data_IF_808722483798
#
_entry.id   IF_808722483798
#
_cell.length_a   1.000
_cell.length_b   1.000
_cell.length_c   1.000
_cell.angle_alpha   90.00
_cell.angle_beta   90.00
_cell.angle_gamma   90.00
#
_symmetry.space_group_name_H-M   'P 1'
#
loop_
_entity.id
_entity.type
_entity.pdbx_description
1 polymer ?
#
# COMPACT_ATOMS: atom_id res chain seq x y z
N UNK A 1 9.82 8.97 -16.62
CA UNK A 1 8.93 7.79 -16.93
C UNK A 1 7.50 8.25 -16.51
N UNK A 2 6.46 7.84 -17.74
CA UNK A 2 5.43 8.67 -17.62
C UNK A 2 4.25 7.03 -17.27
N UNK A 3 3.28 7.20 -16.35
CA UNK A 3 2.28 6.49 -15.96
C UNK A 3 0.93 6.29 -16.61
N UNK A 4 0.53 5.28 -16.84
CA UNK A 4 -1.00 5.58 -17.39
C UNK A 4 -1.91 5.82 -16.28
N UNK A 5 -3.51 6.74 -16.56
CA UNK A 5 -3.14 7.35 -15.25
C UNK A 5 -4.46 6.19 -14.68
N UNK A 6 -4.43 5.24 -14.49
CA UNK A 6 -4.54 4.03 -13.96
C UNK A 6 -3.56 3.29 -13.27
N UNK A 7 -2.56 3.46 -13.35
CA UNK A 7 -1.29 2.72 -12.96
C UNK A 7 -0.97 4.30 -12.00
N UNK A 8 -1.38 5.37 -12.16
CA UNK A 8 -1.14 6.58 -11.56
C UNK A 8 -2.05 6.62 -10.13
N UNK A 9 -3.22 5.85 -10.45
CA UNK A 9 -4.00 5.82 -9.23
C UNK A 9 -3.48 4.83 -8.12
N UNK A 10 -3.06 3.88 -8.98
CA UNK A 10 -2.75 2.75 -7.66
C UNK A 10 -1.15 3.20 -7.31
N UNK A 11 -0.36 3.83 -7.76
CA UNK A 11 1.01 4.94 -6.50
C UNK A 11 -0.28 5.40 -5.85
N UNK A 12 -1.27 6.36 -5.82
CA UNK A 12 -1.58 7.13 -5.56
C UNK A 12 -2.51 6.17 -4.27
N UNK A 13 -3.06 5.50 -4.98
CA UNK A 13 -3.62 4.61 -3.50
C UNK A 13 -2.95 3.97 -2.83
N UNK A 14 -2.20 3.54 -2.89
CA UNK A 14 -1.07 2.77 -2.12
C UNK A 14 -0.24 3.84 -1.42
N UNK A 15 0.02 4.95 -1.55
CA UNK A 15 0.65 6.19 -0.51
C UNK A 15 -0.27 6.58 0.43
N UNK A 16 -1.86 6.53 -0.09
CA UNK A 16 -3.04 7.05 1.21
C UNK A 16 -2.87 5.83 2.06
N UNK A 17 -3.01 4.97 1.42
CA UNK A 17 -3.30 3.94 2.38
C UNK A 17 -1.92 3.55 3.13
N UNK A 18 -1.05 3.56 2.64
CA UNK A 18 0.29 3.71 3.74
C UNK A 18 -0.05 4.76 4.74
N UNK A 19 -0.30 5.84 4.57
CA UNK A 19 -0.52 7.15 5.64
C UNK A 19 -1.20 6.60 6.41
N UNK A 20 -2.67 6.41 6.08
CA UNK A 20 -3.64 5.98 6.77
C UNK A 20 -3.06 4.86 7.69
N UNK A 21 -2.31 3.70 6.69
CA UNK A 21 -2.30 2.65 7.98
C UNK A 21 -1.42 3.21 8.62
N UNK A 22 0.11 3.81 9.03
CA UNK A 22 0.79 4.18 9.82
C UNK A 22 -0.07 5.09 10.60
N UNK A 23 -0.79 6.18 10.27
CA UNK A 23 -1.40 6.61 12.00
C UNK A 23 -2.32 5.84 12.73
N UNK A 24 -2.74 4.87 11.54
CA UNK A 24 -3.76 3.76 12.83
C UNK A 24 -3.03 3.60 13.69
N UNK A 25 -1.73 2.71 12.88
CA UNK A 25 -0.92 1.99 13.99
C UNK A 25 -0.37 2.93 14.82
N UNK A 26 0.22 4.13 14.67
CA UNK A 26 1.06 4.73 15.74
C UNK A 26 -0.29 5.36 16.81
N UNK A 27 -1.42 5.30 16.29
CA UNK A 27 -2.48 5.03 17.57
C UNK A 27 -2.66 4.06 18.81
N UNK A 28 -2.38 3.07 18.34
CA UNK A 28 -2.29 1.36 18.70
C UNK A 28 -1.11 1.72 20.04
N UNK A 29 -0.26 3.13 20.23
CA UNK A 29 0.48 2.91 21.02
C UNK A 29 -0.20 4.18 22.20
N UNK A 30 -1.36 4.72 21.99
CA UNK A 30 -1.59 5.66 22.62
C UNK A 30 -2.40 5.15 23.66
N UNK A 31 -2.31 5.81 25.16
CA UNK A 31 -3.03 6.07 26.07
C UNK A 31 -4.09 6.08 25.29
N UNK A 32 -4.87 6.88 24.89
CA UNK A 32 -6.33 6.63 23.94
C UNK A 32 -7.01 5.52 23.28
N UNK A 33 -5.77 4.81 22.78
CA UNK A 33 -6.38 3.66 22.08
C UNK A 33 -6.82 2.58 23.66
N UNK A 34 -5.99 2.55 24.53
CA UNK A 34 -5.72 1.84 25.66
C UNK A 34 -7.65 1.34 26.52
N UNK A 35 -7.76 2.77 26.36
CA UNK A 35 -8.97 3.37 27.13
C UNK A 35 -10.46 2.95 26.19
N UNK A 36 -10.42 2.66 25.04
CA UNK A 36 -11.40 2.45 24.40
C UNK A 36 -11.80 0.40 24.71
N UNK A 37 -13.18 0.58 24.62
CA UNK A 37 -14.08 -0.79 24.87
C UNK A 37 -13.03 -1.66 23.92
N UNK A 38 -12.45 -3.10 24.61
CA UNK A 38 -11.93 -4.48 23.99
C UNK A 38 -12.44 -4.62 22.25
N UNK A 39 -13.61 -4.73 22.51
CA UNK A 39 -14.66 -5.18 20.91
C UNK A 39 -13.70 -3.96 19.88
N UNK A 40 -13.90 -2.59 20.22
CA UNK A 40 -13.35 -1.74 19.74
C UNK A 40 -11.96 -1.41 19.06
N UNK A 41 -11.46 -2.22 20.34
CA UNK A 41 -9.71 -2.08 19.58
C UNK A 41 -9.37 -3.79 18.85
N UNK A 42 -10.39 -4.53 19.14
CA UNK A 42 -10.03 -5.98 18.38
C UNK A 42 -10.47 -5.85 16.46
N UNK A 43 -11.13 -4.83 16.38
CA UNK A 43 -11.96 -4.06 15.48
C UNK A 43 -11.00 -3.35 14.74
N UNK A 44 -10.13 -2.52 15.74
CA UNK A 44 -9.14 -1.29 14.62
C UNK A 44 -7.80 -2.16 14.38
N UNK A 45 -7.69 -3.30 15.28
CA UNK A 45 -6.30 -3.71 14.74
C UNK A 45 -7.10 -4.79 13.82
N UNK A 46 -8.22 -5.32 13.38
CA UNK A 46 -8.49 -6.14 12.25
C UNK A 46 -8.22 -4.77 11.05
N UNK A 47 -8.86 -4.18 11.17
CA UNK A 47 -9.17 -2.88 10.40
C UNK A 47 -7.48 -3.12 9.79
N UNK A 48 -6.61 -2.57 10.32
CA UNK A 48 -4.96 -3.16 10.23
C UNK A 48 -4.65 -3.74 9.53
N UNK A 49 -4.75 -5.13 9.81
CA UNK A 49 -4.77 -6.42 9.03
C UNK A 49 -5.10 -6.40 7.75
N UNK A 50 -6.47 -5.94 7.57
CA UNK A 50 -6.72 -5.95 6.13
C UNK A 50 -5.99 -4.63 5.54
N UNK A 51 -5.84 -3.88 5.93
CA UNK A 51 -5.47 -2.54 5.32
C UNK A 51 -3.59 -3.15 4.88
N UNK A 52 -3.08 -4.03 6.07
CA UNK A 52 -1.83 -4.25 5.30
C UNK A 52 -1.71 -5.08 4.09
N UNK A 53 -2.63 -6.39 4.29
CA UNK A 53 -3.13 -7.18 3.12
C UNK A 53 -3.38 -6.38 1.72
N UNK A 54 -4.15 -5.31 2.13
CA UNK A 54 -4.65 -4.51 0.67
C UNK A 54 -3.25 -3.82 0.47
N UNK A 55 -2.47 -3.18 1.04
CA UNK A 55 -0.96 -2.81 0.87
C UNK A 55 0.08 -3.35 -0.41
N UNK A 56 -0.15 -4.52 0.64
CA UNK A 56 0.47 -5.82 0.08
C UNK A 56 0.26 -5.64 -1.84
N UNK A 57 -1.20 -5.86 -2.05
CA UNK A 57 -1.43 -6.29 -3.35
C UNK A 57 -1.30 -4.84 -4.24
N UNK A 58 -1.12 -4.08 -3.50
CA UNK A 58 -1.13 -2.47 -4.21
C UNK A 58 0.55 -2.73 -4.90
N UNK A 59 1.13 -3.02 -3.71
CA UNK A 59 2.79 -2.92 -3.89
C UNK A 59 3.07 -4.04 -5.02
N UNK A 60 2.58 -4.97 -5.17
CA UNK A 60 2.56 -6.43 -5.90
C UNK A 60 2.05 -5.35 -7.31
N UNK A 61 0.84 -4.99 -7.39
CA UNK A 61 0.91 -4.29 -8.62
C UNK A 61 1.40 -3.42 -9.37
N UNK A 62 2.05 -2.74 -8.55
CA UNK A 62 2.79 -1.36 -8.79
C UNK A 62 4.14 -1.86 -9.43
N UNK A 63 5.00 -3.10 -8.96
CA UNK A 63 6.47 -3.70 -8.69
C UNK A 63 5.90 -4.15 -10.65
N UNK A 64 4.63 -4.96 -10.36
CA UNK A 64 4.33 -5.64 -11.68
C UNK A 64 4.68 -4.52 -13.08
N UNK A 65 3.73 -3.72 -12.95
CA UNK A 65 3.37 -2.41 -13.91
C UNK A 65 4.77 -1.59 -14.00
N UNK A 66 5.73 -1.49 -12.87
CA UNK A 66 7.06 -1.28 -12.99
C UNK A 66 8.23 -1.66 -13.76
N UNK A 67 8.24 -3.35 -13.66
CA UNK A 67 8.95 -4.17 -14.34
C UNK A 67 8.55 -4.20 -15.61
N UNK A 68 6.92 -3.92 -16.62
CA UNK A 68 6.75 -4.27 -17.15
C UNK A 68 6.91 -2.69 -18.24
N UNK A 69 7.02 -1.55 -17.15
CA UNK A 69 7.72 -0.09 -18.07
C UNK A 69 9.18 -0.46 -18.33
N UNK A 70 10.04 -1.21 -17.32
CA UNK A 70 11.22 -1.11 -17.55
C UNK A 70 11.51 -2.52 -18.63
N UNK A 71 11.14 -3.58 -19.02
CA UNK A 71 11.49 -4.61 -19.80
C UNK A 71 10.82 -2.98 -21.15
N UNK A 72 9.51 -2.46 -21.59
CA UNK A 72 9.38 -1.83 -22.54
C UNK A 72 10.45 -1.14 -23.18
N UNK A 73 11.15 -0.15 -22.04
CA UNK A 73 12.26 0.91 -22.09
C UNK A 73 13.55 -0.06 -22.46
N UNK A 74 13.64 -1.27 -21.84
CA UNK A 74 14.92 -1.91 -21.75
C UNK A 74 15.50 -2.04 -23.11
N UNK A 75 16.99 -2.22 -23.21
CA UNK A 75 17.56 -2.54 -24.15
C UNK A 75 17.11 -3.66 -24.93
N UNK A 76 16.54 -3.84 -24.67
CA UNK A 76 15.74 -4.95 -25.18
C UNK A 76 17.08 -5.52 -26.15
N UNK A 77 17.73 -5.34 -26.06
CA UNK A 77 18.59 -5.68 -26.46
C UNK A 77 19.02 -6.62 -26.96
N UNK A 78 18.89 -6.62 -26.56
CA UNK A 78 19.60 -8.14 -26.63
C UNK A 78 19.84 -8.66 -27.47
N UNK A 79 19.18 -8.47 -28.20
CA UNK A 79 19.18 -8.64 -28.32
C UNK A 79 20.14 -9.24 -28.73
N UNK A 80 20.55 -8.97 -28.85
CA UNK A 80 20.57 -9.57 -29.58
C UNK A 80 21.13 -10.15 -30.34
#
# INVERSE_FOLDING_TARGET
MNFAPHEQRVIDEHRELTEKLNKLQAFFALPLFLGLAEAERMRLRAQAMFMEGYQAILRERIDAFMRAHAEADGPSVVAG
#
